data_IF_632672340326
#
_entry.id   IF_632672340326
#
_cell.length_a   1.000
_cell.length_b   1.000
_cell.length_c   1.000
_cell.angle_alpha   90.00
_cell.angle_beta   90.00
_cell.angle_gamma   90.00
#
_symmetry.space_group_name_H-M   'P 1'
#
loop_
_entity.id
_entity.type
_entity.pdbx_description
1 polymer ?
#
# COMPACT_ATOMS: atom_id res chain seq x y z
N UNK A 1 -14.04 11.11 -11.06
CA UNK A 1 -13.49 12.26 -10.38
C UNK A 1 -13.03 13.69 -10.67
N UNK A 2 -12.44 14.72 -10.07
CA UNK A 2 -12.32 16.12 -10.38
C UNK A 2 -10.40 15.40 -10.20
N UNK A 3 -9.46 15.72 -11.29
CA UNK A 3 -8.08 15.45 -11.18
C UNK A 3 -7.72 16.20 -9.63
N UNK A 4 -8.16 17.35 -9.20
CA UNK A 4 -7.56 18.35 -7.65
C UNK A 4 -8.37 17.09 -6.72
N UNK A 5 -9.11 16.14 -6.66
CA UNK A 5 -9.41 14.86 -5.94
C UNK A 5 -8.31 14.27 -5.36
N UNK A 6 -7.79 14.35 -4.32
CA UNK A 6 -6.84 12.82 -4.19
C UNK A 6 -7.81 11.18 -4.15
N UNK A 7 -7.61 10.42 -4.74
CA UNK A 7 -8.07 9.04 -5.04
C UNK A 7 -7.26 8.27 -3.86
N UNK A 8 -7.75 7.43 -2.94
CA UNK A 8 -7.38 6.54 -2.23
C UNK A 8 -7.59 4.98 -2.67
N UNK A 9 -7.04 3.94 -3.10
CA UNK A 9 -7.84 2.81 -3.23
C UNK A 9 -6.71 2.34 -2.17
N UNK A 10 -7.80 1.39 -1.35
CA UNK A 10 -7.88 0.71 -0.24
C UNK A 10 -7.99 -0.65 -0.54
N UNK A 11 -6.39 -1.68 -0.75
CA UNK A 11 -6.52 -2.86 -0.98
C UNK A 11 -5.48 -3.71 0.08
N UNK A 12 -6.44 -3.39 1.45
CA UNK A 12 -6.33 -4.14 2.17
C UNK A 12 -6.75 -5.67 2.30
N UNK A 13 -7.19 -6.03 1.27
CA UNK A 13 -8.23 -7.78 1.02
C UNK A 13 -7.62 -8.26 -0.09
N UNK A 14 -7.01 -7.07 -0.87
CA UNK A 14 -6.72 -7.78 -2.53
C UNK A 14 -6.16 -9.23 -2.35
N UNK A 15 -5.12 -9.32 -1.47
CA UNK A 15 -4.27 -11.01 -1.26
C UNK A 15 -6.10 -11.92 -1.62
N UNK A 16 -7.19 -11.49 -0.97
CA UNK A 16 -8.17 -12.64 -1.03
C UNK A 16 -9.00 -12.71 -2.08
N UNK A 17 -8.94 -11.66 -3.51
CA UNK A 17 -9.41 -11.65 -4.35
C UNK A 17 -9.33 -12.64 -5.28
N UNK A 18 -10.22 -13.84 -5.58
CA UNK A 18 -10.35 -14.67 -6.38
C UNK A 18 -10.50 -14.52 -7.95
N UNK A 19 -11.23 -13.66 -8.24
CA UNK A 19 -12.29 -13.46 -9.53
C UNK A 19 -11.09 -13.06 -10.43
N UNK A 20 -11.31 -13.85 -11.61
CA UNK A 20 -10.65 -13.35 -12.92
C UNK A 20 -10.79 -11.55 -13.27
N UNK A 21 -12.06 -11.28 -13.09
CA UNK A 21 -11.85 -10.11 -13.48
C UNK A 21 -11.98 -8.95 -12.36
N UNK A 22 -11.51 -9.10 -11.58
CA UNK A 22 -10.72 -8.71 -9.74
C UNK A 22 -9.60 -7.08 -11.14
N UNK A 23 -10.14 -5.92 -10.88
CA UNK A 23 -9.28 -4.76 -10.86
C UNK A 23 -8.09 -4.74 -10.71
N UNK A 24 -7.35 -4.43 -11.64
CA UNK A 24 -5.82 -4.62 -12.21
C UNK A 24 -5.49 -2.82 -11.15
N UNK A 25 -5.03 -2.48 -9.82
CA UNK A 25 -5.32 -1.15 -9.75
C UNK A 25 -3.80 -0.24 -10.24
N UNK A 26 -2.86 -1.47 -9.83
CA UNK A 26 -1.17 -0.54 -9.87
C UNK A 26 -1.00 0.15 -11.38
N UNK A 27 -1.26 -0.63 -12.75
CA UNK A 27 -1.56 0.20 -13.78
C UNK A 27 -2.41 1.24 -13.85
N UNK A 28 -3.21 1.51 -13.21
CA UNK A 28 -4.02 2.67 -12.84
C UNK A 28 -3.11 3.85 -12.67
N UNK A 29 -1.67 3.54 -12.41
CA UNK A 29 -1.05 4.42 -11.57
C UNK A 29 -0.28 5.74 -12.69
N UNK A 30 -0.28 4.78 -13.68
CA UNK A 30 0.48 5.44 -15.02
C UNK A 30 -0.53 6.34 -15.86
N UNK A 31 -1.95 6.26 -15.66
CA UNK A 31 -3.16 7.61 -15.98
C UNK A 31 -3.37 8.14 -15.12
N UNK A 32 -3.14 7.91 -13.50
CA UNK A 32 -4.06 9.06 -12.89
C UNK A 32 -2.66 8.97 -11.64
N UNK A 33 -2.37 10.47 -11.53
CA UNK A 33 -1.36 10.94 -11.26
C UNK A 33 -1.66 11.38 -9.78
N UNK A 34 -3.32 11.48 -9.42
CA UNK A 34 -3.55 11.53 -8.15
C UNK A 34 -4.87 10.53 -7.52
N UNK A 35 -3.89 9.12 -7.93
CA UNK A 35 -4.44 8.09 -7.41
C UNK A 35 -3.07 7.92 -6.21
N UNK A 36 -3.62 6.54 -5.20
CA UNK A 36 -3.02 6.14 -4.52
C UNK A 36 -3.40 4.53 -3.84
N UNK A 37 -2.54 3.66 -4.15
CA UNK A 37 -2.90 2.54 -3.68
C UNK A 37 -2.79 2.22 -2.04
N UNK A 38 -3.34 1.57 -1.49
CA UNK A 38 -2.70 1.00 -0.03
C UNK A 38 -2.96 -0.10 0.12
N UNK A 39 -1.75 -0.68 0.94
CA UNK A 39 -1.99 -2.44 0.97
C UNK A 39 -1.03 -2.50 2.71
N UNK A 40 -1.61 -3.89 3.05
CA UNK A 40 -1.36 -3.91 4.55
C UNK A 40 -0.75 -5.67 4.50
N UNK A 41 0.09 -5.53 5.75
CA UNK A 41 0.72 -7.35 6.29
C UNK A 41 -0.41 -7.35 7.55
N UNK A 42 -1.13 -6.54 7.73
CA UNK A 42 -2.14 -7.05 8.67
C UNK A 42 -3.09 -8.46 8.38
N UNK A 43 -2.95 -8.63 7.24
CA UNK A 43 -4.41 -9.25 6.87
C UNK A 43 -3.78 -11.03 5.85
N UNK A 44 -3.83 -11.14 5.00
CA UNK A 44 -3.89 -12.31 4.20
C UNK A 44 -1.95 -12.63 4.96
N UNK A 45 -0.94 -11.71 5.21
CA UNK A 45 0.02 -12.18 6.02
C UNK A 45 -0.34 -12.42 7.15
N UNK A 46 -0.96 -12.67 8.10
CA UNK A 46 -0.98 -12.64 9.42
C UNK A 46 -0.31 -11.80 10.27
N UNK A 47 0.28 -10.60 9.90
CA UNK A 47 1.32 -9.92 10.76
C UNK A 47 0.47 -8.83 11.26
N UNK A 48 -0.47 -8.56 11.74
CA UNK A 48 -1.68 -7.68 12.48
C UNK A 48 -0.69 -6.97 13.33
N UNK A 49 -0.39 -7.78 14.36
CA UNK A 49 0.95 -6.98 15.48
C UNK A 49 1.84 -6.30 15.43
N UNK A 50 2.78 -6.52 14.03
CA UNK A 50 3.67 -5.69 13.48
C UNK A 50 3.35 -3.75 13.20
N UNK A 51 2.17 -3.99 12.59
CA UNK A 51 1.72 -2.70 12.33
C UNK A 51 2.13 -2.20 11.02
N UNK A 52 2.42 -3.28 10.11
CA UNK A 52 3.15 -2.72 8.66
C UNK A 52 2.39 -2.53 7.61
N UNK A 53 2.72 -2.09 6.76
CA UNK A 53 2.03 -1.09 5.74
C UNK A 53 2.47 -0.31 4.83
N UNK A 54 1.84 -0.15 3.69
CA UNK A 54 2.66 0.57 2.38
C UNK A 54 1.73 0.97 1.51
N UNK A 55 2.04 2.09 0.88
CA UNK A 55 1.47 3.20 -0.49
C UNK A 55 2.35 3.14 -1.60
N UNK A 56 1.69 2.79 -2.74
CA UNK A 56 1.94 2.92 -3.80
C UNK A 56 1.21 3.92 -4.56
N UNK A 57 1.91 5.62 -4.96
CA UNK A 57 1.29 6.57 -5.79
C UNK A 57 2.54 7.06 -6.31
N UNK A 58 1.95 8.26 -7.05
CA UNK A 58 3.17 9.34 -7.95
C UNK A 58 4.26 9.93 -7.18
N UNK A 59 5.45 10.33 -7.26
CA UNK A 59 6.52 10.15 -6.51
C UNK A 59 6.33 11.70 -6.03
N UNK A 60 5.51 12.50 -6.82
CA UNK A 60 5.75 14.26 -6.00
C UNK A 60 4.16 14.02 -4.51
N UNK A 61 3.48 13.04 -4.90
CA UNK A 61 2.49 12.75 -4.03
C UNK A 61 3.21 11.98 -2.41
N UNK A 62 4.15 10.99 -2.94
CA UNK A 62 4.83 10.04 -2.02
C UNK A 62 5.27 11.11 -1.40
N UNK A 63 5.75 12.09 -2.15
CA UNK A 63 7.21 12.87 -1.16
C UNK A 63 6.47 13.95 -0.33
N UNK A 64 5.27 14.79 -0.88
CA UNK A 64 4.54 15.30 0.19
C UNK A 64 3.95 14.55 1.59
N UNK A 65 3.72 13.19 1.61
CA UNK A 65 3.50 12.01 2.83
C UNK A 65 5.29 11.76 3.67
N UNK A 66 6.15 12.16 2.27
CA UNK A 66 7.50 12.03 3.47
C UNK A 66 7.78 12.55 4.49
N UNK A 67 7.30 14.23 4.13
CA UNK A 67 7.11 15.56 5.15
C UNK A 67 6.81 15.35 6.09
N UNK A 68 5.34 15.07 5.93
CA UNK A 68 4.65 14.50 7.36
C UNK A 68 4.55 13.37 8.09
N UNK A 69 5.21 12.19 7.47
CA UNK A 69 5.64 10.95 8.07
C UNK A 69 6.48 11.18 9.44
N UNK A 70 6.27 10.68 10.31
CA UNK A 70 6.95 10.62 11.64
C UNK A 70 8.38 9.97 11.60
N UNK A 71 9.73 10.64 11.98
CA UNK A 71 10.28 9.58 12.17
C UNK A 71 10.32 7.95 12.85
N UNK A 72 10.85 7.24 12.42
CA UNK A 72 11.21 5.68 13.22
C UNK A 72 9.40 5.69 13.46
N UNK A 73 8.53 5.40 12.16
CA UNK A 73 7.09 4.73 12.40
C UNK A 73 6.87 3.72 12.19
N UNK A 74 8.14 2.97 12.25
CA UNK A 74 8.11 1.18 11.92
C UNK A 74 9.13 0.79 12.43
N UNK A 75 9.14 -0.55 12.94
CA UNK A 75 10.24 -1.12 13.84
C UNK A 75 11.35 -2.01 13.12
N UNK A 76 12.62 -2.13 13.25
CA UNK A 76 13.50 -2.88 12.81
C UNK A 76 13.04 -4.55 12.44
N UNK A 77 11.93 -4.67 14.00
CA UNK A 77 11.09 -6.40 13.63
C UNK A 77 10.24 -6.22 12.60
N UNK A 78 9.28 -4.98 12.37
CA UNK A 78 8.32 -4.86 11.55
C UNK A 78 8.88 -5.52 10.03
N UNK A 79 9.81 -4.68 10.26
CA UNK A 79 10.27 -4.66 8.76
C UNK A 79 10.82 -6.10 8.42
N UNK A 80 11.60 -7.01 9.26
CA UNK A 80 12.26 -7.83 8.85
C UNK A 80 11.23 -9.21 8.62
N UNK A 81 10.38 -9.02 9.58
CA UNK A 81 8.83 -10.23 9.34
C UNK A 81 8.10 -9.79 8.10
N UNK A 82 7.50 -8.76 7.58
CA UNK A 82 7.52 -8.01 6.12
C UNK A 82 8.28 -8.84 5.07
N UNK A 83 9.51 -8.45 5.36
CA UNK A 83 10.47 -9.00 3.97
C UNK A 83 10.36 -10.51 3.88
N UNK A 84 10.20 -11.54 5.10
CA UNK A 84 9.97 -12.82 5.55
C UNK A 84 8.10 -13.31 4.27
N UNK A 85 7.69 -12.89 4.94
CA UNK A 85 6.65 -12.49 4.50
C UNK A 85 6.18 -12.73 3.01
N UNK A 86 7.07 -11.75 2.50
CA UNK A 86 6.96 -11.14 0.65
C UNK A 86 7.77 -12.62 0.07
N UNK A 87 8.59 -13.01 0.61
CA UNK A 87 9.26 -14.09 0.24
C UNK A 87 8.77 -15.70 0.12
N UNK A 88 7.52 -15.58 1.16
CA UNK A 88 6.61 -16.94 1.32
C UNK A 88 5.03 -16.67 0.29
N UNK A 89 4.72 -15.42 -0.45
CA UNK A 89 4.05 -15.64 -1.33
C UNK A 89 4.38 -16.69 -2.78
#
# INVERSE_FOLDING_TARGET
VPKSALVIMDEAYYEYAGAEDYPQTLPLLEKYENLMVLRTFSKAYGLAAFRIGYAVGNTELIGQLEVARLPFNTSTVAQSVALAALEDQ
#
